data_IF_149838407413
#
_entry.id   IF_149838407413
#
_cell.length_a   1.000
_cell.length_b   1.000
_cell.length_c   1.000
_cell.angle_alpha   90.00
_cell.angle_beta   90.00
_cell.angle_gamma   90.00
#
_symmetry.space_group_name_H-M   'P 1'
#
loop_
_entity.id
_entity.type
_entity.pdbx_description
1 polymer ?
#
# COMPACT_ATOMS: atom_id res chain seq x y z
N UNK A 1 1.20 -13.23 -7.37
CA UNK A 1 2.21 -12.80 -8.18
C UNK A 1 2.20 -13.76 -9.38
N UNK A 2 2.05 -14.86 -9.31
CA UNK A 2 2.43 -16.01 -10.13
C UNK A 2 2.19 -15.53 -11.39
N UNK A 3 1.48 -14.28 -11.97
CA UNK A 3 1.08 -13.94 -13.42
C UNK A 3 1.78 -12.17 -13.86
N UNK A 4 2.46 -11.72 -12.81
CA UNK A 4 3.31 -10.48 -13.32
C UNK A 4 4.80 -11.26 -12.98
N UNK A 5 5.58 -12.41 -12.40
CA UNK A 5 6.64 -12.80 -12.79
C UNK A 5 6.64 -13.48 -13.93
N UNK A 6 5.50 -14.53 -14.39
CA UNK A 6 4.89 -14.75 -15.46
C UNK A 6 5.01 -13.78 -16.97
N UNK A 7 4.65 -12.70 -16.76
CA UNK A 7 5.09 -11.66 -17.53
C UNK A 7 6.38 -11.18 -17.80
N UNK A 8 7.56 -10.84 -16.44
CA UNK A 8 8.86 -10.63 -16.81
C UNK A 8 9.26 -11.55 -17.21
N UNK A 9 9.37 -12.71 -16.82
CA UNK A 9 9.82 -14.43 -17.00
C UNK A 9 9.66 -14.23 -18.07
N UNK A 10 8.12 -14.08 -18.81
CA UNK A 10 8.07 -14.30 -20.58
C UNK A 10 8.69 -13.27 -21.27
N UNK A 11 8.92 -12.30 -20.80
CA UNK A 11 9.56 -10.93 -21.66
C UNK A 11 10.94 -11.09 -21.94
N UNK A 12 11.44 -11.95 -19.96
CA UNK A 12 13.08 -12.55 -20.32
C UNK A 12 13.16 -13.10 -21.35
N UNK A 13 12.04 -14.13 -21.90
CA UNK A 13 12.60 -14.90 -23.15
C UNK A 13 12.39 -14.28 -24.77
N UNK A 14 11.54 -13.46 -24.45
CA UNK A 14 11.39 -12.47 -25.72
C UNK A 14 13.07 -11.91 -26.01
N UNK A 15 14.00 -11.18 -24.74
CA UNK A 15 14.70 -10.71 -24.80
C UNK A 15 16.08 -11.88 -25.41
N UNK A 16 16.12 -13.07 -24.55
CA UNK A 16 17.38 -13.86 -24.64
C UNK A 16 17.80 -14.33 -25.99
N UNK A 17 16.99 -14.21 -27.50
CA UNK A 17 17.39 -14.97 -28.64
C UNK A 17 18.50 -13.63 -29.52
N UNK A 18 18.96 -12.43 -28.83
CA UNK A 18 20.06 -12.13 -29.13
C UNK A 18 21.71 -12.03 -28.26
N UNK A 19 22.26 -12.70 -28.72
CA UNK A 19 24.05 -12.40 -27.65
C UNK A 19 24.74 -11.76 -28.30
N UNK A 20 25.57 -11.29 -27.23
CA UNK A 20 27.02 -10.33 -27.49
C UNK A 20 26.44 -8.91 -27.54
N UNK A 21 26.49 -7.93 -26.35
CA UNK A 21 26.04 -6.94 -26.56
C UNK A 21 26.54 -5.45 -24.96
N UNK A 22 26.86 -4.70 -25.30
CA UNK A 22 27.61 -3.86 -24.07
C UNK A 22 26.50 -3.54 -22.89
N UNK A 23 27.01 -2.88 -21.69
CA UNK A 23 26.23 -2.91 -20.57
C UNK A 23 25.05 -1.45 -20.75
N UNK A 24 25.64 -0.35 -21.79
CA UNK A 24 24.38 0.64 -21.85
C UNK A 24 23.39 -0.01 -22.31
N UNK A 25 23.19 -0.55 -23.48
CA UNK A 25 21.99 -1.42 -24.66
C UNK A 25 21.39 -2.30 -23.53
N UNK A 26 21.75 -2.55 -22.22
CA UNK A 26 20.94 -3.22 -21.44
C UNK A 26 19.92 -2.65 -20.71
N UNK A 27 19.99 -1.59 -19.88
CA UNK A 27 19.76 -0.68 -19.54
C UNK A 27 18.30 0.17 -20.27
N UNK A 28 18.36 0.07 -22.00
CA UNK A 28 17.30 0.67 -22.54
C UNK A 28 16.77 -0.80 -22.69
N UNK A 29 16.98 -1.89 -22.63
CA UNK A 29 16.11 -3.66 -22.61
C UNK A 29 15.95 -4.30 -21.69
N UNK A 30 15.25 -3.17 -20.88
CA UNK A 30 14.25 -3.45 -19.67
C UNK A 30 13.23 -4.29 -20.57
N UNK A 31 12.53 -5.19 -19.87
CA UNK A 31 11.05 -5.97 -20.51
C UNK A 31 10.13 -5.40 -20.40
N UNK A 32 10.12 -4.39 -19.61
CA UNK A 32 9.19 -3.10 -19.12
C UNK A 32 9.12 -1.78 -20.06
N UNK A 33 10.08 -1.73 -20.81
CA UNK A 33 10.73 -0.61 -21.70
C UNK A 33 10.26 -1.48 -22.86
N UNK A 34 10.71 -2.86 -23.11
CA UNK A 34 9.83 -3.25 -24.43
C UNK A 34 8.32 -3.30 -24.44
N UNK A 35 7.71 -3.32 -23.47
CA UNK A 35 6.08 -3.79 -23.13
C UNK A 35 5.80 -2.09 -23.25
N UNK A 36 6.40 -1.09 -23.08
CA UNK A 36 5.86 0.47 -23.11
C UNK A 36 5.94 0.77 -24.57
N UNK A 37 6.89 0.39 -25.30
CA UNK A 37 7.20 0.48 -26.73
C UNK A 37 5.93 0.43 -27.40
N UNK A 38 5.51 -1.67 -27.46
CA UNK A 38 4.21 -1.85 -27.62
C UNK A 38 3.22 -1.00 -27.26
N UNK A 39 2.96 -0.71 -26.31
CA UNK A 39 2.04 -0.44 -25.54
C UNK A 39 1.72 1.02 -26.72
N UNK A 40 2.96 1.91 -26.87
CA UNK A 40 2.63 2.99 -27.19
C UNK A 40 2.42 2.88 -28.86
N UNK A 41 2.84 1.74 -29.70
CA UNK A 41 2.65 1.58 -31.09
C UNK A 41 0.85 1.52 -31.74
N UNK A 42 0.86 2.11 -32.82
CA UNK A 42 -0.37 2.25 -33.78
C UNK A 42 -0.80 0.44 -33.75
N UNK A 43 -2.04 0.64 -33.83
CA UNK A 43 -2.88 -1.01 -34.07
C UNK A 43 -2.22 -2.05 -34.78
N UNK A 44 -2.14 -1.21 -35.76
CA UNK A 44 -1.88 -2.02 -37.22
C UNK A 44 -0.71 -2.42 -36.70
N UNK A 45 0.55 -1.32 -37.02
CA UNK A 45 1.62 -1.95 -36.53
C UNK A 45 2.10 -3.13 -35.01
N UNK A 46 1.02 -2.90 -34.51
CA UNK A 46 0.94 -3.31 -33.40
C UNK A 46 1.03 -4.94 -33.10
N UNK A 47 -0.42 -4.76 -34.30
CA UNK A 47 -0.76 -6.46 -34.46
C UNK A 47 0.38 -7.43 -35.51
N UNK A 48 0.97 -6.22 -36.20
CA UNK A 48 2.23 -7.51 -37.25
C UNK A 48 3.30 -7.63 -36.01
N UNK A 49 3.52 -7.25 -35.02
CA UNK A 49 5.10 -7.16 -34.18
C UNK A 49 4.44 -8.29 -33.21
N UNK A 50 3.33 -8.48 -33.09
CA UNK A 50 2.59 -9.48 -32.11
C UNK A 50 2.51 -10.86 -32.75
N UNK A 51 2.22 -10.82 -33.85
CA UNK A 51 1.72 -12.08 -34.90
C UNK A 51 3.34 -12.20 -35.14
N UNK A 52 4.72 -11.54 -34.90
CA UNK A 52 5.70 -12.75 -35.14
C UNK A 52 6.41 -13.42 -34.13
N UNK A 53 5.75 -12.72 -32.77
CA UNK A 53 5.89 -13.57 -31.61
C UNK A 53 5.23 -15.22 -31.35
N UNK A 54 6.11 -16.20 -30.65
CA UNK A 54 5.22 -17.31 -30.32
C UNK A 54 3.84 -16.99 -29.81
N UNK A 55 3.36 -18.71 -30.00
CA UNK A 55 1.92 -18.37 -29.89
C UNK A 55 1.55 -17.79 -28.40
N UNK A 56 2.41 -18.85 -27.41
CA UNK A 56 2.21 -18.29 -26.00
C UNK A 56 1.89 -17.42 -25.45
N UNK A 57 3.27 -16.29 -26.09
CA UNK A 57 4.00 -15.42 -25.26
C UNK A 57 3.34 -14.29 -26.09
N UNK A 58 2.16 -14.00 -27.51
CA UNK A 58 1.30 -13.28 -28.01
C UNK A 58 0.39 -13.22 -27.37
N UNK A 59 -0.05 -14.52 -26.59
CA UNK A 59 -1.30 -14.48 -25.80
C UNK A 59 -1.58 -14.00 -24.86
N UNK A 60 -0.11 -13.81 -23.76
CA UNK A 60 -0.01 -13.30 -22.55
C UNK A 60 0.20 -11.76 -23.09
N UNK A 61 0.99 -11.72 -24.27
CA UNK A 61 0.99 -9.94 -24.67
C UNK A 61 -0.24 -9.20 -24.87
N UNK A 62 -0.80 -10.21 -25.81
CA UNK A 62 -2.16 -9.26 -25.96
C UNK A 62 -3.57 -9.38 -24.93
N UNK A 63 -3.48 -10.37 -24.02
CA UNK A 63 -4.19 -9.89 -22.88
C UNK A 63 -3.53 -8.69 -22.26
N UNK A 64 -2.45 -8.79 -21.72
CA UNK A 64 -1.89 -7.60 -20.85
C UNK A 64 -1.92 -6.19 -21.59
N UNK A 65 -1.81 -6.21 -22.77
CA UNK A 65 -1.82 -4.95 -23.64
C UNK A 65 -3.27 -4.60 -23.31
N UNK A 66 -4.24 -5.36 -23.59
CA UNK A 66 -5.96 -5.20 -22.96
C UNK A 66 -6.16 -4.25 -22.12
N UNK A 67 -5.76 -5.29 -20.81
CA UNK A 67 -5.47 -4.78 -19.32
C UNK A 67 -4.56 -3.17 -19.38
N UNK A 68 -3.82 -3.34 -19.76
CA UNK A 68 -3.44 -2.28 -19.98
C UNK A 68 -3.69 -0.68 -20.33
N UNK A 69 -4.61 -1.36 -21.60
CA UNK A 69 -5.26 -0.13 -22.87
C UNK A 69 -6.22 0.34 -22.08
N UNK A 70 -6.96 -0.66 -21.03
CA UNK A 70 -8.29 -0.57 -20.37
C UNK A 70 -8.29 0.75 -19.06
N UNK A 71 -6.62 1.08 -18.95
CA UNK A 71 -6.30 1.93 -17.95
C UNK A 71 -6.00 3.71 -18.05
N UNK A 72 -6.81 4.46 -17.37
CA UNK A 72 -6.22 5.63 -17.36
C UNK A 72 -5.15 5.94 -17.33
N UNK A 73 -4.67 7.03 -18.40
CA UNK A 73 -2.89 7.11 -18.51
C UNK A 73 -2.31 7.53 -17.39
N UNK A 74 -2.57 7.81 -16.08
CA UNK A 74 -2.27 8.21 -15.00
C UNK A 74 -2.06 7.04 -14.16
N UNK A 75 -3.01 6.25 -14.04
CA UNK A 75 -3.02 4.83 -13.38
C UNK A 75 -1.67 3.69 -14.30
N UNK A 76 -1.98 3.64 -15.60
CA UNK A 76 -1.30 2.95 -16.38
C UNK A 76 0.15 3.15 -16.32
N UNK A 77 0.49 4.93 -16.22
CA UNK A 77 1.86 4.81 -16.17
C UNK A 77 2.47 4.37 -14.58
N UNK A 78 1.73 4.81 -13.72
CA UNK A 78 2.06 4.44 -12.23
C UNK A 78 2.59 2.97 -12.09
N UNK A 79 1.29 1.78 -12.57
CA UNK A 79 1.27 0.35 -12.86
C UNK A 79 2.92 -0.13 -13.30
N UNK A 80 3.24 0.92 -14.80
CA UNK A 80 4.21 0.50 -15.41
C UNK A 80 5.05 0.71 -14.26
N UNK A 81 5.94 1.53 -13.67
CA UNK A 81 6.79 2.70 -12.84
C UNK A 81 6.99 1.68 -12.03
N UNK A 82 6.27 1.32 -11.21
CA UNK A 82 5.69 0.27 -10.14
C UNK A 82 6.31 -1.00 -10.79
N UNK A 83 6.37 -1.82 -11.93
CA UNK A 83 6.95 -2.48 -12.68
C UNK A 83 8.46 -2.50 -12.78
N UNK A 84 8.72 -2.00 -13.04
CA UNK A 84 9.75 -1.27 -13.66
C UNK A 84 10.87 -1.36 -12.18
N UNK A 85 10.52 -0.45 -11.33
CA UNK A 85 10.96 -0.26 -9.49
C UNK A 85 11.19 -1.55 -9.31
N UNK A 86 10.15 -2.53 -9.49
CA UNK A 86 10.38 -3.96 -9.30
C UNK A 86 11.81 -4.50 -9.40
N UNK A 87 11.89 -4.78 -11.10
CA UNK A 87 12.83 -5.43 -11.71
C UNK A 87 14.04 -5.04 -11.37
N UNK A 88 14.53 -3.86 -11.05
CA UNK A 88 15.45 -2.97 -10.59
C UNK A 88 15.89 -3.09 -9.31
N UNK A 89 15.02 -3.14 -8.45
CA UNK A 89 15.06 -3.12 -7.04
C UNK A 89 15.66 -5.01 -6.66
N UNK A 90 14.54 -5.78 -7.04
CA UNK A 90 14.72 -7.09 -6.33
C UNK A 90 15.61 -8.16 -6.21
N UNK A 91 16.69 -8.08 -7.69
CA UNK A 91 17.86 -8.13 -7.50
C UNK A 91 19.19 -7.71 -6.93
N UNK A 92 18.95 -6.46 -6.56
CA UNK A 92 19.67 -5.74 -5.50
C UNK A 92 19.13 -6.27 -4.02
N UNK A 93 18.26 -6.08 -3.63
CA UNK A 93 18.02 -6.56 -2.54
C UNK A 93 18.12 -8.00 -2.16
N UNK A 94 18.51 -9.02 -3.32
CA UNK A 94 19.07 -10.18 -3.06
C UNK A 94 20.37 -10.61 -2.82
N UNK A 95 21.07 -9.12 -2.80
CA UNK A 95 22.82 -9.17 -3.54
C UNK A 95 23.34 -7.71 -2.09
N UNK A 96 24.58 -8.51 -1.96
CA UNK A 96 25.04 -8.01 -0.38
C UNK A 96 25.64 -6.71 -0.97
N UNK A 97 25.07 -5.89 0.04
CA UNK A 97 25.54 -4.53 -0.10
C UNK A 97 26.72 -3.44 -1.11
N UNK A 98 28.23 -4.47 -0.33
CA UNK A 98 29.05 -4.23 -0.63
C UNK A 98 29.45 -4.84 -2.35
N UNK A 99 28.64 -5.27 -3.12
CA UNK A 99 28.64 -5.90 -4.61
C UNK A 99 27.67 -5.46 -4.98
N UNK A 100 26.92 -4.71 -4.55
CA UNK A 100 25.54 -3.74 -5.30
C UNK A 100 25.83 -3.09 -6.68
N UNK A 101 26.96 -2.13 -6.32
CA UNK A 101 27.50 -1.31 -7.23
C UNK A 101 27.60 -1.34 -8.87
N UNK A 102 27.71 -2.72 -9.20
CA UNK A 102 27.85 -2.98 -10.80
C UNK A 102 26.31 -3.23 -11.37
N UNK A 103 25.07 -3.56 -10.40
CA UNK A 103 23.94 -3.93 -10.09
C UNK A 103 23.31 -2.00 -10.70
N UNK A 104 23.55 -1.38 -9.58
CA UNK A 104 23.13 0.25 -9.43
C UNK A 104 23.16 1.00 -10.82
N UNK A 105 24.46 0.28 -11.04
CA UNK A 105 24.91 1.16 -12.73
C UNK A 105 23.68 0.83 -13.56
N UNK A 106 23.35 -0.30 -13.64
CA UNK A 106 22.15 -0.16 -14.33
C UNK A 106 20.69 -0.29 -14.44
N UNK A 107 20.69 1.19 -13.07
CA UNK A 107 19.41 1.39 -12.87
C UNK A 107 19.00 2.62 -13.85
N UNK A 108 18.11 2.84 -14.28
CA UNK A 108 18.01 4.12 -15.12
C UNK A 108 17.62 4.94 -14.13
N UNK A 109 18.47 6.55 -15.14
CA UNK A 109 18.50 7.88 -13.78
C UNK A 109 17.04 7.80 -13.05
N UNK A 110 16.16 8.08 -14.09
CA UNK A 110 14.96 8.37 -13.57
C UNK A 110 14.01 7.73 -12.35
N UNK A 111 14.86 6.63 -12.32
CA UNK A 111 14.62 5.50 -10.94
C UNK A 111 15.74 5.69 -9.61
N UNK A 112 16.85 6.10 -10.00
CA UNK A 112 17.70 6.37 -9.04
C UNK A 112 17.72 6.43 -7.92
N UNK A 113 17.09 7.97 -7.78
CA UNK A 113 16.92 8.25 -6.24
C UNK A 113 15.53 7.34 -5.28
N UNK A 114 14.80 6.72 -6.39
CA UNK A 114 13.71 5.75 -5.40
C UNK A 114 14.36 4.59 -5.09
N UNK A 115 15.15 3.70 -6.15
CA UNK A 115 16.10 2.99 -5.50
C UNK A 115 17.00 2.74 -4.44
N UNK A 116 17.76 4.46 -4.57
CA UNK A 116 18.61 4.05 -3.41
C UNK A 116 17.89 5.06 -1.95
N UNK A 117 16.85 5.09 -2.04
CA UNK A 117 15.92 5.52 -0.67
C UNK A 117 15.34 4.03 -0.48
N UNK A 118 14.86 3.17 -1.60
CA UNK A 118 14.63 2.00 -0.68
C UNK A 118 15.46 1.09 0.13
N UNK A 119 16.83 1.08 -0.85
CA UNK A 119 18.19 0.32 -0.38
C UNK A 119 18.18 0.85 0.96
N UNK A 120 18.32 2.33 1.13
CA UNK A 120 19.01 2.52 2.50
C UNK A 120 17.88 2.09 3.76
N UNK A 121 16.55 2.22 3.40
CA UNK A 121 15.85 1.65 4.33
C UNK A 121 15.76 -0.30 4.64
N UNK A 122 15.94 -0.52 3.42
CA UNK A 122 16.06 -1.90 3.64
C UNK A 122 17.29 -2.46 4.28
N UNK A 123 18.72 -1.73 3.93
CA UNK A 123 20.06 -1.96 5.11
C UNK A 123 19.62 -1.63 6.25
N UNK A 124 18.75 -1.02 6.55
CA UNK A 124 18.62 -0.63 8.50
C UNK A 124 17.81 -1.68 8.79
N UNK A 125 17.18 -2.90 8.10
CA UNK A 125 16.13 -3.66 8.63
C UNK A 125 17.49 -4.84 9.12
N UNK A 126 16.98 -5.43 10.25
CA UNK A 126 17.67 -6.48 10.63
C UNK A 126 17.31 -7.62 10.05
N UNK A 127 18.36 -8.62 10.10
CA UNK A 127 18.78 -9.78 9.05
C UNK A 127 17.44 -10.99 9.54
N UNK A 128 16.97 -10.42 10.15
CA UNK A 128 15.48 -11.74 10.30
C UNK A 128 13.95 -11.00 9.68
N UNK A 129 14.13 -9.73 9.93
CA UNK A 129 13.11 -8.79 8.71
C UNK A 129 13.29 -8.93 7.53
N UNK A 130 14.92 -8.63 7.11
CA UNK A 130 15.18 -8.88 4.99
C UNK A 130 14.76 -10.35 5.07
N UNK A 131 14.82 -11.24 5.89
CA UNK A 131 14.74 -12.56 5.30
C UNK A 131 12.68 -13.12 5.34
N UNK A 132 12.04 -12.44 6.23
CA UNK A 132 10.75 -12.45 6.14
C UNK A 132 10.21 -11.73 5.40
N UNK A 133 10.87 -10.39 4.91
CA UNK A 133 10.76 -9.84 3.51
C UNK A 133 10.79 -10.84 2.13
N UNK A 134 11.85 -11.32 2.13
CA UNK A 134 11.95 -11.74 0.87
C UNK A 134 11.53 -13.29 0.64
N UNK A 135 10.96 -13.93 1.94
CA UNK A 135 10.00 -15.22 1.67
C UNK A 135 8.90 -14.58 1.85
N UNK A 136 7.95 -13.64 2.06
CA UNK A 136 7.02 -12.75 1.92
C UNK A 136 6.38 -12.18 0.64
N UNK A 137 5.67 -12.62 -0.23
CA UNK A 137 5.89 -12.48 -1.29
C UNK A 137 5.10 -11.05 -1.32
N UNK A 138 3.86 -10.58 -0.29
CA UNK A 138 3.09 -9.60 -0.36
C UNK A 138 4.22 -8.35 0.47
N UNK A 139 5.13 -8.67 0.96
CA UNK A 139 6.23 -7.98 1.44
C UNK A 139 7.09 -7.35 0.52
N UNK A 140 7.69 -8.09 0.07
CA UNK A 140 8.12 -8.12 -1.20
C UNK A 140 7.70 -6.99 -1.87
N UNK A 141 6.79 -7.09 -2.69
CA UNK A 141 6.17 -6.13 -2.86
C UNK A 141 5.64 -4.75 -2.80
N UNK A 142 4.96 -4.88 -1.23
CA UNK A 142 4.89 -3.67 -0.65
C UNK A 142 5.97 -2.91 -1.04
N UNK A 143 7.64 -3.16 -0.53
CA UNK A 143 8.45 -2.39 -0.79
C UNK A 143 8.99 -1.87 -2.39
N UNK A 144 8.08 -2.47 -2.90
CA UNK A 144 8.94 -2.36 -4.72
C UNK A 144 8.25 -1.66 -4.96
N UNK A 145 7.09 -0.56 -4.69
CA UNK A 145 6.66 -0.17 -5.48
C UNK A 145 6.73 1.75 -5.06
N UNK A 146 6.54 2.29 -5.91
CA UNK A 146 7.11 3.91 -6.19
C UNK A 146 5.51 4.90 -5.14
N UNK A 147 6.15 5.72 -4.51
CA UNK A 147 4.95 6.46 -3.69
C UNK A 147 4.19 7.49 -5.13
N UNK A 148 2.91 6.98 -4.52
CA UNK A 148 1.91 8.49 -5.71
C UNK A 148 1.13 8.72 -4.56
N UNK A 149 1.57 10.11 -4.25
CA UNK A 149 0.48 10.89 -3.77
C UNK A 149 -0.79 10.60 -3.99
N UNK A 150 -2.16 10.46 -2.64
CA UNK A 150 -3.20 10.78 -2.34
C UNK A 150 -4.13 10.12 -3.81
N UNK A 151 -3.16 9.03 -4.36
CA UNK A 151 -4.18 7.60 -5.24
C UNK A 151 -4.83 6.34 -4.87
N UNK A 152 -5.39 6.31 -3.97
CA UNK A 152 -6.27 5.20 -3.65
C UNK A 152 -6.90 4.63 -5.16
N UNK A 153 -6.49 3.34 -4.80
CA UNK A 153 -7.59 2.32 -6.36
C UNK A 153 -9.02 2.58 -5.84
N UNK A 154 -9.88 2.48 -6.49
CA UNK A 154 -11.15 2.14 -6.57
C UNK A 154 -11.43 1.10 -5.79
N UNK A 155 -12.42 0.80 -5.02
CA UNK A 155 -12.81 -0.57 -4.42
C UNK A 155 -13.03 -1.53 -5.55
N UNK A 156 -12.85 -2.67 -5.90
CA UNK A 156 -13.10 -3.35 -6.62
C UNK A 156 -15.16 -3.55 -6.67
N UNK A 157 -15.74 -3.44 -7.61
CA UNK A 157 -17.12 -4.03 -7.64
C UNK A 157 -17.94 -5.36 -6.91
N UNK A 158 -18.61 -4.66 -5.89
CA UNK A 158 -19.24 -6.19 -5.02
C UNK A 158 -18.36 -6.10 -3.45
N UNK A 159 -17.41 -4.89 -3.45
CA UNK A 159 -16.58 -4.65 -1.99
C UNK A 159 -17.16 -3.31 -1.61
N UNK A 160 -18.56 -3.47 -1.07
CA UNK A 160 -18.97 -2.74 -0.26
C UNK A 160 -18.95 -2.34 0.94
N UNK A 161 -17.86 -1.74 1.60
CA UNK A 161 -17.56 -1.09 2.80
C UNK A 161 -18.71 -1.31 3.99
N UNK A 162 -18.49 -2.13 5.13
CA UNK A 162 -19.48 -2.11 5.93
C UNK A 162 -19.24 -0.85 6.78
N UNK A 163 -19.39 0.28 6.74
CA UNK A 163 -19.69 1.81 7.52
C UNK A 163 -20.07 1.64 8.94
N UNK A 164 -20.22 1.31 10.04
CA UNK A 164 -20.23 1.94 11.29
C UNK A 164 -21.61 2.45 11.13
N UNK A 165 -22.63 2.51 11.87
CA UNK A 165 -24.02 3.34 12.07
C UNK A 165 -23.06 4.52 12.37
N UNK A 166 -22.87 4.24 13.58
CA UNK A 166 -22.49 5.23 14.27
C UNK A 166 -21.05 6.54 13.82
N UNK A 167 -20.49 5.89 12.89
CA UNK A 167 -19.81 6.58 11.94
C UNK A 167 -20.08 7.19 10.53
N UNK A 168 -21.98 6.82 10.43
CA UNK A 168 -22.47 7.28 9.28
C UNK A 168 -23.40 8.66 9.71
N UNK A 169 -23.62 8.55 11.19
CA UNK A 169 -23.63 9.55 12.30
C UNK A 169 -22.97 10.58 12.44
N UNK A 170 -21.47 10.18 12.33
CA UNK A 170 -20.69 11.34 13.13
C UNK A 170 -19.96 11.93 11.51
N UNK A 171 -20.49 11.54 10.10
CA UNK A 171 -20.45 12.00 8.92
C UNK A 171 -21.24 13.34 8.94
N UNK A 172 -22.90 12.97 9.42
CA UNK A 172 -23.65 14.16 9.53
C UNK A 172 -23.25 15.87 9.88
N UNK A 173 -22.20 15.37 10.77
CA UNK A 173 -22.17 16.71 11.39
C UNK A 173 -20.87 17.53 11.28
N UNK A 174 -21.52 18.46 11.19
CA UNK A 174 -20.32 19.87 10.87
C UNK A 174 -18.83 19.09 11.25
N UNK A 175 -17.71 20.30 10.89
CA UNK A 175 -16.22 20.27 12.00
C UNK A 175 -16.48 20.83 13.08
N UNK A 176 -16.77 21.73 13.18
CA UNK A 176 -17.28 22.21 14.89
C UNK A 176 -17.80 21.34 15.80
N UNK A 177 -19.10 20.58 15.42
CA UNK A 177 -19.76 19.58 15.93
C UNK A 177 -18.64 18.47 16.45
N UNK A 178 -17.86 17.52 15.64
CA UNK A 178 -17.31 17.04 15.71
C UNK A 178 -15.89 17.00 16.27
N UNK A 179 -15.42 18.22 16.57
CA UNK A 179 -14.21 18.94 17.15
C UNK A 179 -14.61 19.29 19.04
N UNK A 180 -16.07 19.50 19.20
CA UNK A 180 -16.59 19.43 20.57
C UNK A 180 -16.86 18.16 20.72
N UNK A 181 -17.32 17.05 20.46
CA UNK A 181 -17.34 15.82 20.48
C UNK A 181 -16.02 15.19 21.03
N UNK A 182 -15.06 15.80 20.58
CA UNK A 182 -13.69 14.71 20.58
C UNK A 182 -13.31 15.82 21.68
N UNK A 183 -13.46 16.88 22.16
CA UNK A 183 -13.44 17.74 23.06
C UNK A 183 -14.08 17.15 24.14
N UNK A 184 -15.03 17.02 24.31
CA UNK A 184 -16.04 16.13 25.24
C UNK A 184 -15.52 15.06 25.79
N UNK A 185 -14.98 14.33 25.12
CA UNK A 185 -14.28 12.95 25.71
C UNK A 185 -12.94 12.91 26.24
N UNK A 186 -12.08 14.37 25.46
CA UNK A 186 -11.01 14.18 26.14
C UNK A 186 -11.11 14.82 27.71
N UNK A 187 -12.16 15.41 28.07
CA UNK A 187 -12.15 16.49 29.03
C UNK A 187 -13.02 15.41 30.28
N UNK A 188 -13.87 14.02 29.44
CA UNK A 188 -14.36 13.07 30.79
C UNK A 188 -13.34 12.25 31.29
N UNK A 189 -12.05 12.09 30.73
CA UNK A 189 -11.14 11.28 31.75
C UNK A 189 -10.52 12.28 32.23
N UNK A 190 -10.52 13.77 32.49
CA UNK A 190 -10.12 14.62 33.67
C UNK A 190 -11.22 14.89 34.08
N UNK A 191 -12.04 13.90 34.44
CA UNK A 191 -13.16 14.06 35.82
C UNK A 191 -12.68 13.15 36.86
N UNK A 192 -13.28 14.07 38.01
CA UNK A 192 -13.26 12.82 39.15
C UNK A 192 -14.38 11.47 39.08
N UNK A 193 -14.37 10.38 39.10
CA UNK A 193 -14.52 9.42 39.45
C UNK A 193 -16.45 9.50 39.92
N UNK A 194 -16.62 10.23 40.74
CA UNK A 194 -17.99 10.43 41.12
C UNK A 194 -18.71 11.54 40.18
N UNK A 195 -17.89 11.84 39.48
CA UNK A 195 -18.81 12.88 38.30
C UNK A 195 -18.60 11.62 37.19
N UNK A 196 -17.88 11.31 36.88
CA UNK A 196 -17.98 10.01 35.51
C UNK A 196 -18.69 8.79 35.84
N UNK A 197 -18.97 8.08 36.96
CA UNK A 197 -20.52 7.63 37.48
C UNK A 197 -21.58 8.02 37.10
N UNK A 198 -21.72 9.74 37.12
CA UNK A 198 -23.19 10.17 37.56
C UNK A 198 -23.10 10.51 35.98
N UNK A 199 -22.45 10.34 34.64
CA UNK A 199 -22.55 10.77 33.33
C UNK A 199 -22.96 9.56 32.49
N UNK A 200 -22.09 8.81 32.66
CA UNK A 200 -22.38 7.11 32.33
C UNK A 200 -23.92 6.88 32.93
N UNK A 201 -24.12 6.90 33.95
CA UNK A 201 -25.60 6.55 34.57
C UNK A 201 -26.64 7.62 33.82
N UNK A 202 -26.36 8.47 33.70
CA UNK A 202 -27.68 9.51 32.86
C UNK A 202 -27.63 8.91 31.93
N UNK A 203 -27.05 7.65 31.00
CA UNK A 203 -27.50 6.86 29.63
C UNK A 203 -28.60 5.98 29.93
N UNK A 204 -29.32 5.86 28.93
CA UNK A 204 -30.61 4.74 28.90
C UNK A 204 -29.72 3.75 28.25
N UNK A 205 -30.13 2.07 28.56
CA UNK A 205 -30.03 0.94 28.44
C UNK A 205 -30.09 1.19 26.82
N UNK A 206 -29.55 0.35 26.35
CA UNK A 206 -28.40 -0.19 25.86
C UNK A 206 -27.25 0.45 26.20
N UNK A 207 -27.57 1.72 25.41
CA UNK A 207 -26.01 2.66 25.68
C UNK A 207 -25.33 2.83 26.84
N UNK A 208 -25.30 2.32 28.43
CA UNK A 208 -25.06 2.92 29.49
C UNK A 208 -24.32 1.68 29.33
N UNK A 209 -24.56 0.74 29.23
CA UNK A 209 -23.41 -0.78 28.95
C UNK A 209 -22.50 -1.07 28.29
N UNK A 210 -22.80 0.02 26.71
CA UNK A 210 -22.24 0.19 25.60
C UNK A 210 -20.75 1.03 26.46
N UNK A 211 -21.23 2.11 26.69
CA UNK A 211 -20.45 3.35 27.20
C UNK A 211 -19.27 2.79 28.37
N UNK A 212 -20.26 1.95 29.10
CA UNK A 212 -18.99 1.96 30.41
C UNK A 212 -17.99 0.40 29.88
N UNK A 213 -18.37 0.03 29.04
CA UNK A 213 -17.59 -1.57 28.44
C UNK A 213 -16.31 -0.33 27.33
N UNK A 214 -16.57 1.07 26.93
CA UNK A 214 -15.68 1.10 26.21
C UNK A 214 -14.87 2.33 26.57
N UNK A 215 -15.47 3.31 27.53
CA UNK A 215 -14.96 3.97 28.50
C UNK A 215 -13.64 3.32 29.24
N UNK A 216 -14.34 2.09 29.85
CA UNK A 216 -13.39 1.19 30.45
C UNK A 216 -11.92 0.52 29.70
N UNK A 217 -12.36 0.41 28.34
CA UNK A 217 -11.13 0.16 27.95
C UNK A 217 -10.20 1.35 27.41
N UNK A 218 -10.66 2.45 27.47
CA UNK A 218 -10.09 3.28 26.83
C UNK A 218 -9.53 3.95 28.57
N UNK A 219 -9.84 3.84 29.44
CA UNK A 219 -8.93 3.75 30.94
C UNK A 219 -7.73 3.10 31.04
N UNK A 220 -8.02 2.06 30.42
CA UNK A 220 -6.30 1.42 30.68
C UNK A 220 -5.42 1.81 29.44
N UNK A 221 -5.78 2.80 28.30
CA UNK A 221 -4.95 3.58 27.68
C UNK A 221 -3.93 4.49 28.17
N UNK A 222 -2.81 4.20 27.84
CA UNK A 222 -1.92 5.47 28.50
C UNK A 222 -2.57 6.89 27.88
N UNK A 223 -2.02 8.22 28.15
CA UNK A 223 -3.04 9.50 27.81
C UNK A 223 -2.19 9.77 26.20
N UNK A 224 -0.66 9.44 26.20
CA UNK A 224 -0.85 9.30 24.42
C UNK A 224 -1.49 8.51 23.07
N UNK A 225 -1.25 7.17 24.02
CA UNK A 225 -1.95 6.16 23.35
C UNK A 225 -3.71 6.76 22.83
N UNK A 226 -4.26 7.31 24.19
CA UNK A 226 -5.65 8.10 24.17
C UNK A 226 -5.94 8.94 23.02
N UNK A 227 -4.62 9.93 22.98
CA UNK A 227 -4.34 10.97 22.07
C UNK A 227 -4.32 10.70 20.93
N UNK A 228 -3.62 9.43 20.64
CA UNK A 228 -3.34 8.73 19.29
C UNK A 228 -4.94 8.51 18.70
N UNK A 229 -5.44 7.96 19.71
CA UNK A 229 -7.24 7.22 18.89
C UNK A 229 -7.97 8.42 18.89
N UNK A 230 -7.49 9.56 19.50
CA UNK A 230 -8.85 10.86 19.36
C UNK A 230 -8.05 11.46 17.70
N UNK A 231 -6.81 11.83 17.71
CA UNK A 231 -6.08 12.00 16.44
C UNK A 231 -6.75 10.83 15.34
N UNK A 232 -7.08 9.67 14.81
CA UNK A 232 -7.13 9.03 14.40
C UNK A 232 -8.44 9.51 14.29
N UNK A 233 -9.39 9.58 14.97
CA UNK A 233 -10.77 10.14 15.01
C UNK A 233 -11.47 10.80 14.00
N UNK A 234 -10.35 12.26 14.33
CA UNK A 234 -10.16 12.78 13.84
C UNK A 234 -10.29 13.25 12.72
N UNK A 235 -9.24 12.51 12.33
CA UNK A 235 -8.75 12.28 10.87
C UNK A 235 -9.85 11.51 10.06
N UNK A 236 -10.28 10.52 10.24
CA UNK A 236 -11.69 9.54 10.07
C UNK A 236 -12.60 10.10 9.18
N UNK A 237 -12.88 11.43 10.41
CA UNK A 237 -14.14 12.75 10.19
C UNK A 237 -13.91 13.55 9.05
N UNK A 238 -12.32 14.04 8.87
CA UNK A 238 -12.32 14.59 7.87
C UNK A 238 -11.90 14.16 6.07
N UNK A 239 -11.68 12.56 6.24
CA UNK A 239 -11.94 12.08 5.22
C UNK A 239 -13.26 12.01 4.15
N UNK A 240 -13.23 12.02 2.81
CA UNK A 240 -14.44 12.23 1.79
C UNK A 240 -14.75 10.56 2.32
N UNK A 241 -16.31 10.51 1.48
CA UNK A 241 -16.47 9.09 1.78
C UNK A 241 -15.73 8.01 0.87
N UNK A 242 -15.42 7.95 -0.22
CA UNK A 242 -14.31 7.58 -0.61
C UNK A 242 -13.41 7.36 -0.01
N UNK A 243 -12.60 7.64 0.17
CA UNK A 243 -11.21 7.69 1.35
C UNK A 243 -11.97 6.49 2.37
N UNK A 244 -13.08 7.14 3.13
CA UNK A 244 -13.50 6.08 4.29
C UNK A 244 -13.82 4.92 3.84
N UNK A 245 -14.52 4.82 2.63
CA UNK A 245 -15.29 3.50 1.93
C UNK A 245 -13.70 2.70 1.84
N UNK A 246 -12.53 3.25 1.43
CA UNK A 246 -11.58 2.73 1.25
C UNK A 246 -11.12 2.45 2.33
N UNK A 247 -10.90 2.57 3.41
CA UNK A 247 -10.69 2.59 5.02
C UNK A 247 -11.54 1.35 5.75
N UNK A 248 -12.19 1.54 5.87
CA UNK A 248 -13.15 0.25 5.81
C UNK A 248 -13.50 -1.10 5.03
N UNK A 249 -13.16 -1.28 3.83
CA UNK A 249 -12.86 -2.21 2.80
C UNK A 249 -11.29 -2.45 3.41
N UNK A 250 -10.42 -1.62 3.66
CA UNK A 250 -9.18 -2.00 4.30
C UNK A 250 -9.12 -2.99 5.69
N UNK A 251 -9.77 -2.10 6.77
CA UNK A 251 -10.05 -2.45 7.91
C UNK A 251 -10.71 -4.06 8.11
N UNK A 252 -11.59 -4.29 6.97
CA UNK A 252 -11.94 -5.66 6.56
C UNK A 252 -11.06 -7.19 6.59
N UNK A 253 -9.95 -6.52 5.01
CA UNK A 253 -8.84 -7.78 4.96
C UNK A 253 -8.33 -7.49 5.95
N UNK A 254 -7.94 -6.45 6.96
CA UNK A 254 -6.99 -6.44 7.96
C UNK A 254 -7.22 -8.04 8.97
N UNK A 255 -8.74 -7.70 9.51
CA UNK A 255 -9.14 -8.46 10.36
C UNK A 255 -9.27 -9.60 10.02
N UNK A 256 -9.70 -10.22 8.39
CA UNK A 256 -9.54 -11.79 8.19
C UNK A 256 -8.03 -12.05 7.89
N UNK A 257 -6.60 -11.23 8.28
CA UNK A 257 -5.95 -11.68 8.11
C UNK A 257 -5.09 -12.73 9.45
N UNK A 258 -4.45 -13.88 8.91
CA UNK A 258 -4.23 -14.61 10.28
C UNK A 258 -3.12 -13.30 11.45
N UNK A 259 -2.50 -14.10 12.52
CA UNK A 259 -2.32 -12.69 13.12
C UNK A 259 -0.45 -13.10 12.97
N UNK A 260 0.29 -14.10 12.49
CA UNK A 260 1.04 -14.22 11.82
C UNK A 260 1.81 -13.40 10.29
N UNK A 261 0.40 -13.27 9.89
CA UNK A 261 0.84 -12.05 8.90
C UNK A 261 0.85 -10.63 9.13
N UNK A 262 0.16 -10.37 10.26
CA UNK A 262 -0.28 -9.13 10.77
C UNK A 262 1.21 -8.83 11.52
N UNK A 263 1.72 -9.60 11.93
CA UNK A 263 2.45 -9.60 13.04
C UNK A 263 3.94 -9.55 11.95
N UNK A 264 4.06 -9.65 10.69
CA UNK A 264 5.07 -9.34 9.60
C UNK A 264 4.96 -8.27 9.16
N UNK A 265 3.52 -7.55 9.30
CA UNK A 265 3.26 -6.47 8.95
C UNK A 265 3.75 -4.83 9.71
N UNK A 266 3.18 -5.76 10.89
CA UNK A 266 3.94 -4.41 11.90
C UNK A 266 5.05 -4.34 11.69
N UNK A 267 6.23 -5.05 11.53
CA UNK A 267 7.68 -4.88 11.88
C UNK A 267 7.89 -4.59 10.74
N UNK A 268 7.44 -4.29 9.59
CA UNK A 268 8.07 -3.99 8.23
C UNK A 268 7.39 -2.25 8.06
N UNK A 269 6.11 -2.03 8.42
CA UNK A 269 5.36 -0.87 8.18
C UNK A 269 5.88 0.59 8.88
N UNK A 270 6.92 0.37 10.11
CA UNK A 270 7.23 1.05 11.08
C UNK A 270 8.62 1.63 10.77
N UNK A 271 9.37 0.56 9.78
CA UNK A 271 10.74 1.11 9.62
C UNK A 271 10.69 1.82 7.73
N UNK A 272 9.91 1.34 7.30
CA UNK A 272 9.50 1.88 5.75
C UNK A 272 8.34 3.05 5.73
N UNK A 273 8.62 4.62 4.97
CA UNK A 273 8.03 5.39 4.38
C UNK A 273 6.82 4.70 4.21
N UNK A 274 5.95 5.66 4.21
CA UNK A 274 4.21 5.18 3.75
C UNK A 274 4.18 5.14 2.50
N UNK A 275 3.59 3.85 2.12
CA UNK A 275 3.73 3.06 0.66
C UNK A 275 2.76 3.72 -0.23
N UNK A 276 2.36 4.43 -1.69
CA UNK A 276 1.52 4.54 -2.48
C UNK A 276 0.05 3.91 -1.50
N UNK A 277 -0.48 4.78 -2.14
CA UNK A 277 -2.19 4.43 -2.24
C UNK A 277 -2.42 3.14 -3.67
N UNK A 278 -3.12 1.95 -3.86
CA UNK A 278 -2.92 1.69 -5.14
C UNK A 278 -2.51 0.07 -4.56
N UNK A 279 -1.89 0.20 -3.16
CA UNK A 279 -0.74 -1.13 -3.62
C UNK A 279 -1.94 -2.00 -2.19
N UNK A 280 -2.64 -3.30 -2.76
CA UNK A 280 -3.40 -4.21 -2.37
C UNK A 280 -2.02 -4.52 -1.09
N UNK A 281 -2.12 -3.70 -0.29
CA UNK A 281 -1.47 -4.47 1.33
C UNK A 281 -2.57 -4.66 1.82
N UNK A 282 -2.25 -5.62 2.53
CA UNK A 282 -2.77 -6.07 4.24
C UNK A 282 -3.54 -4.65 4.52
N UNK A 283 -4.49 -4.16 4.54
CA UNK A 283 -4.60 -2.79 5.04
C UNK A 283 -4.64 -2.33 6.42
N UNK A 284 -3.77 -1.95 6.44
CA UNK A 284 -3.39 -1.11 8.23
C UNK A 284 -4.37 0.07 8.66
N UNK A 285 -4.61 0.02 10.06
CA UNK A 285 -5.79 0.58 10.76
C UNK A 285 -5.09 2.49 10.41
N UNK A 286 -5.47 3.36 10.23
CA UNK A 286 -4.92 4.89 10.32
C UNK A 286 -4.69 4.99 11.94
N UNK A 287 -3.49 5.67 11.64
CA UNK A 287 -2.66 5.82 13.17
C UNK A 287 -1.30 4.93 13.63
N UNK A 288 -1.39 4.01 12.86
CA UNK A 288 -0.04 3.15 12.41
C UNK A 288 1.70 3.77 12.44
N UNK A 289 1.13 5.24 11.67
CA UNK A 289 2.17 6.12 11.31
C UNK A 289 2.78 6.87 11.89
N UNK A 290 2.30 7.15 13.10
CA UNK A 290 2.66 8.37 13.88
C UNK A 290 3.15 8.09 14.96
N UNK A 291 3.51 7.21 15.56
CA UNK A 291 4.07 6.35 16.87
C UNK A 291 5.60 6.48 16.42
N UNK A 292 6.30 7.64 16.22
CA UNK A 292 7.74 7.56 16.61
C UNK A 292 7.68 9.76 17.22
N UNK A 293 7.59 9.62 18.63
CA UNK A 293 8.74 10.31 18.98
C UNK A 293 8.98 9.89 20.51
#
# INVERSE_FOLDING_TARGET
>A
MRRELQLCVLLLTVVLARAAEPADARAERSPIAAFRILLAMRTDARTTELAAKPARVREVLTTRLREYDALAPGEREARLRATELHYYLNPLLNTIPATRAPQLATVPEGLGPLVEERLAAWDKLPAEIQREVLTNERLLKAMTRPAVPNAFPPLPPGLEPNTPDNVAHWQTLDARQREQLLDNFTHYFRLDERTKTKVVAALPEPKRAEATRTLGEFEQLTAEDRAACLAALKKLGQMSQAEQAQFYANAEQWKKMPESERAAWRKVVIEFPPLPPGAGMPPLPPGFHEAKR
#
